data_IF_376636404618
#
_entry.id   IF_376636404618
#
_cell.length_a   1.000
_cell.length_b   1.000
_cell.length_c   1.000
_cell.angle_alpha   90.00
_cell.angle_beta   90.00
_cell.angle_gamma   90.00
#
_symmetry.space_group_name_H-M   'P 1'
#
loop_
_entity.id
_entity.type
_entity.pdbx_description
1 polymer ?
#
# COMPACT_ATOMS: atom_id res chain seq x y z
N UNK A 1 -13.42 -4.27 0.36
CA UNK A 1 -13.38 -2.73 1.26
C UNK A 1 -12.93 -1.84 0.48
N UNK A 2 -13.28 -0.67 0.54
CA UNK A 2 -12.57 0.84 -0.65
C UNK A 2 -11.08 1.12 0.14
N UNK A 3 -10.40 1.02 -0.12
CA UNK A 3 -8.83 0.80 0.84
C UNK A 3 -8.63 2.67 0.16
N UNK A 4 -8.14 3.41 1.11
CA UNK A 4 -7.41 4.76 0.95
C UNK A 4 -6.91 5.23 1.79
N UNK A 5 -6.45 6.84 1.83
CA UNK A 5 -5.34 7.37 2.71
C UNK A 5 -5.94 7.44 4.30
N UNK A 6 -6.97 7.13 4.39
CA UNK A 6 -7.50 6.82 5.90
C UNK A 6 -7.56 5.69 6.05
N UNK A 7 -7.39 4.59 5.37
CA UNK A 7 -7.32 3.59 5.84
C UNK A 7 -5.84 3.12 6.21
N UNK A 8 -5.69 2.23 7.57
CA UNK A 8 -4.12 1.67 7.94
C UNK A 8 -3.64 0.87 7.44
N UNK A 9 -2.18 0.42 7.17
CA UNK A 9 -1.38 -0.11 6.10
C UNK A 9 -1.82 -1.55 6.17
N UNK A 10 -1.99 -1.64 7.96
CA UNK A 10 -2.45 -3.25 7.71
C UNK A 10 -3.46 -3.95 7.52
N UNK A 11 -5.06 -2.59 7.63
CA UNK A 11 -5.82 -2.89 6.14
C UNK A 11 -5.56 -2.79 4.76
N UNK A 12 -4.87 -1.88 4.35
CA UNK A 12 -4.13 -2.21 3.10
C UNK A 12 -3.51 -3.68 2.87
N UNK A 13 -2.81 -3.50 3.47
CA UNK A 13 -2.02 -5.77 3.40
C UNK A 13 -2.97 -6.77 3.44
N UNK A 14 -4.48 -6.60 4.05
CA UNK A 14 -5.05 -7.39 4.42
C UNK A 14 -6.10 -7.65 3.29
N UNK A 15 -6.15 -6.39 2.76
CA UNK A 15 -7.55 -6.22 1.65
C UNK A 15 -6.61 -6.36 0.18
N UNK A 16 -5.14 -6.36 0.37
CA UNK A 16 -4.02 -5.81 -0.88
C UNK A 16 -2.60 -6.55 -0.67
N UNK A 17 -2.63 -7.27 -0.70
CA UNK A 17 -1.46 -8.23 -0.34
C UNK A 17 0.29 -7.80 -0.86
N UNK A 18 -0.39 -7.89 -2.07
CA UNK A 18 0.47 -7.16 -3.17
C UNK A 18 1.14 -5.64 -3.09
N UNK A 19 0.44 -4.75 -2.03
CA UNK A 19 1.10 -3.56 -1.81
C UNK A 19 1.95 -3.64 -0.58
N UNK A 20 2.29 -4.92 -0.18
CA UNK A 20 3.55 -5.18 0.64
C UNK A 20 4.64 -4.74 0.13
N UNK A 21 5.15 -5.16 -0.95
CA UNK A 21 6.36 -4.36 -1.95
C UNK A 21 6.46 -2.67 -1.91
N UNK A 22 5.35 -2.27 -2.14
CA UNK A 22 5.40 -1.09 -1.99
C UNK A 22 5.49 -0.38 -0.75
N UNK A 23 5.04 -0.85 0.11
CA UNK A 23 5.53 -0.48 2.02
C UNK A 23 6.57 -0.73 2.17
N UNK A 24 7.82 -1.68 1.78
CA UNK A 24 8.75 -1.94 1.96
C UNK A 24 9.47 -1.37 1.18
N UNK A 25 9.20 -1.02 0.04
CA UNK A 25 10.10 0.21 -1.12
C UNK A 25 10.30 1.33 -0.44
N UNK A 26 9.30 1.78 0.15
CA UNK A 26 9.07 2.91 0.66
C UNK A 26 9.57 3.35 1.93
N UNK A 27 9.99 2.03 2.53
CA UNK A 27 10.59 1.95 4.18
C UNK A 27 9.62 2.25 5.45
N UNK A 28 8.33 1.82 4.94
CA UNK A 28 6.91 2.84 5.94
C UNK A 28 6.62 1.56 6.76
N UNK A 29 7.29 2.07 7.99
CA UNK A 29 7.14 1.13 8.88
C UNK A 29 5.44 0.55 9.38
N UNK A 30 5.26 -0.60 9.58
CA UNK A 30 3.59 -1.34 9.74
C UNK A 30 3.68 -1.03 11.18
N UNK A 31 4.46 -1.05 12.10
CA UNK A 31 4.98 -1.35 13.41
C UNK A 31 3.55 -0.55 14.08
N UNK A 32 3.24 0.74 13.90
CA UNK A 32 1.95 1.45 14.46
C UNK A 32 0.69 1.21 14.17
N UNK A 33 0.22 -0.07 14.34
CA UNK A 33 -1.23 -0.01 14.45
C UNK A 33 -2.09 0.98 14.88
N UNK A 34 -2.73 0.79 13.85
CA UNK A 34 -3.67 2.60 14.59
C UNK A 34 -3.17 3.97 13.55
N UNK A 35 -2.17 3.96 12.81
CA UNK A 35 -2.26 4.81 11.62
C UNK A 35 -2.52 4.94 10.67
N UNK A 36 -3.70 5.82 10.22
CA UNK A 36 -3.92 6.04 8.47
C UNK A 36 -2.39 6.28 8.09
N UNK A 37 -2.84 5.83 6.54
CA UNK A 37 -1.53 5.93 5.49
C UNK A 37 -0.84 7.04 5.42
N UNK A 38 -2.15 8.09 5.10
CA UNK A 38 -1.50 9.50 4.95
C UNK A 38 -0.87 10.03 6.20
N UNK A 39 -0.78 9.39 7.71
CA UNK A 39 -0.46 9.92 8.58
C UNK A 39 1.40 9.88 8.28
N UNK A 40 1.13 8.09 7.96
CA UNK A 40 2.60 7.44 7.75
C UNK A 40 3.95 8.52 6.76
N UNK A 41 2.64 8.41 5.96
CA UNK A 41 3.65 9.11 5.01
C UNK A 41 4.22 10.18 5.09
N UNK A 42 3.14 11.10 5.54
CA UNK A 42 3.36 12.91 6.13
C UNK A 42 4.74 12.74 7.04
N UNK A 43 5.02 11.81 8.06
CA UNK A 43 5.32 11.51 9.19
C UNK A 43 7.09 11.23 8.71
N UNK A 44 7.25 10.61 7.51
CA UNK A 44 8.63 10.25 6.57
C UNK A 44 8.43 11.31 5.69
N UNK A 45 7.82 12.25 5.61
CA UNK A 45 8.36 13.42 4.08
C UNK A 45 7.78 12.96 3.27
N UNK A 46 6.76 11.69 2.66
CA UNK A 46 6.42 11.45 1.49
C UNK A 46 4.90 11.84 0.95
N UNK A 47 4.75 12.07 -0.20
CA UNK A 47 3.41 12.66 -0.31
C UNK A 47 2.40 11.50 -0.64
N UNK A 48 0.79 11.80 0.26
CA UNK A 48 0.26 10.60 0.28
C UNK A 48 -0.02 10.33 -1.19
N UNK A 49 -0.44 11.70 -1.94
CA UNK A 49 -0.66 11.28 -2.84
C UNK A 49 0.07 10.00 -4.07
N UNK A 50 0.91 10.29 -3.95
CA UNK A 50 2.31 9.65 -5.30
C UNK A 50 1.97 7.98 -4.31
N UNK A 51 2.25 8.05 -3.26
CA UNK A 51 2.11 7.06 -2.49
C UNK A 51 0.90 5.91 -2.71
N UNK A 52 -0.33 6.63 -3.04
CA UNK A 52 -1.52 5.76 -3.21
C UNK A 52 -1.74 5.75 -4.82
N UNK A 53 -0.89 6.52 -5.85
CA UNK A 53 -0.76 6.10 -6.90
C UNK A 53 0.17 4.74 -7.24
N UNK A 54 1.40 4.77 -6.39
CA UNK A 54 2.08 3.10 -6.60
C UNK A 54 1.23 1.96 -5.96
N UNK A 55 0.86 2.23 -4.64
CA UNK A 55 -0.35 1.46 -4.28
C UNK A 55 -1.64 0.11 -5.50
N UNK A 56 -1.84 1.60 -5.95
CA UNK A 56 -3.06 1.25 -7.15
C UNK A 56 -2.26 0.88 -7.95
N UNK A 57 -1.36 1.19 -8.75
CA UNK A 57 -0.65 0.66 -9.72
C UNK A 57 -0.06 -0.73 -9.16
N UNK A 58 0.23 -1.41 -8.14
CA UNK A 58 0.63 -2.34 -7.93
C UNK A 58 -0.29 -3.86 -7.95
N UNK A 59 -1.78 -2.99 -7.35
CA UNK A 59 -2.78 -3.61 -7.25
C UNK A 59 -3.00 -4.23 -9.17
N UNK A 60 -3.38 -3.26 -9.73
CA UNK A 60 -3.26 -3.36 -11.48
C UNK A 60 -2.42 -3.84 -12.21
N UNK A 61 -1.41 -4.50 -11.77
CA UNK A 61 -0.53 -4.94 -11.70
C UNK A 61 -0.31 -6.51 -11.92
N UNK A 62 -1.25 -6.70 -10.25
CA UNK A 62 -1.11 -8.02 -10.02
C UNK A 62 -2.02 -8.84 -10.80
N UNK A 63 -3.77 -7.91 -11.33
CA UNK A 63 -4.11 -9.18 -11.60
C UNK A 63 -3.79 -8.75 -13.33
N UNK A 64 -2.86 -8.87 -13.77
CA UNK A 64 -2.31 -9.20 -15.10
C UNK A 64 -0.74 -10.25 -15.08
N UNK A 65 -1.19 -10.68 -13.17
CA UNK A 65 0.09 -12.15 -13.42
C UNK A 65 -0.61 -13.09 -12.75
N UNK A 66 -0.99 -13.26 -14.10
CA UNK A 66 -2.65 -15.08 -13.59
C UNK A 66 -2.25 -14.98 -14.85
N UNK A 67 -1.16 -15.39 -15.97
CA UNK A 67 -0.85 -15.84 -16.88
C UNK A 67 0.25 -16.95 -17.18
N UNK A 68 0.40 -18.45 -17.17
CA UNK A 68 1.59 -19.02 -16.80
C UNK A 68 2.05 -19.54 -15.96
N UNK A 69 1.27 -20.76 -15.21
CA UNK A 69 1.94 -21.83 -14.89
C UNK A 69 1.54 -23.01 -15.72
N UNK A 70 1.99 -23.05 -17.22
CA UNK A 70 1.94 -24.40 -17.60
C UNK A 70 2.95 -25.64 -17.44
#
# INVERSE_FOLDING_TARGET
>A
MNCDLESSIPEWIIEHPETTGVFGDLGLDISCAGKSLRYVCVHQGLSPPEVLERLRAAIAGSSSIDRNAR
#
